data_IF_489851810817
#
_entry.id   IF_489851810817
#
_cell.length_a   1.000
_cell.length_b   1.000
_cell.length_c   1.000
_cell.angle_alpha   90.00
_cell.angle_beta   90.00
_cell.angle_gamma   90.00
#
_symmetry.space_group_name_H-M   'P 1'
#
loop_
_entity.id
_entity.type
_entity.pdbx_description
1 polymer ?
#
# COMPACT_ATOMS: atom_id res chain seq x y z
N UNK A 1 -5.46 -9.27 -24.97
CA UNK A 1 -4.59 -10.41 -24.88
C UNK A 1 -3.50 -10.31 -23.71
N UNK A 2 -3.78 -11.34 -22.74
CA UNK A 2 -2.93 -11.44 -21.92
C UNK A 2 -1.56 -11.46 -21.93
N UNK A 3 -0.18 -10.95 -21.71
CA UNK A 3 0.68 -10.89 -21.79
C UNK A 3 1.28 -12.27 -20.76
N UNK A 4 2.05 -13.28 -21.41
CA UNK A 4 1.98 -14.53 -21.63
C UNK A 4 2.84 -14.83 -19.86
N UNK A 5 3.59 -13.66 -19.54
CA UNK A 5 4.05 -13.62 -17.88
C UNK A 5 3.06 -13.44 -16.77
N UNK A 6 2.04 -13.48 -17.00
CA UNK A 6 0.70 -12.98 -15.86
C UNK A 6 0.14 -14.31 -15.68
N UNK A 7 0.51 -15.46 -16.59
CA UNK A 7 -0.28 -16.63 -15.82
C UNK A 7 0.39 -17.33 -14.25
N UNK A 8 1.78 -16.39 -13.95
CA UNK A 8 2.41 -16.91 -12.62
C UNK A 8 2.25 -15.67 -11.93
N UNK A 9 1.05 -14.78 -11.68
CA UNK A 9 0.83 -13.61 -10.67
C UNK A 9 -0.65 -14.07 -9.81
N UNK A 10 -0.95 -15.32 -9.91
CA UNK A 10 -1.93 -15.66 -9.28
C UNK A 10 -3.40 -14.56 -8.81
N UNK A 11 -3.35 -13.16 -9.54
CA UNK A 11 -4.13 -12.15 -8.90
C UNK A 11 -5.42 -11.79 -9.79
N UNK A 12 -5.24 -12.31 -10.93
CA UNK A 12 -6.68 -12.33 -11.66
C UNK A 12 -7.86 -13.36 -11.05
N UNK A 13 -7.85 -14.83 -10.79
CA UNK A 13 -9.06 -15.06 -10.19
C UNK A 13 -9.60 -14.76 -9.26
N UNK A 14 -8.69 -14.55 -8.22
CA UNK A 14 -9.37 -14.16 -6.64
C UNK A 14 -10.41 -13.04 -6.44
N UNK A 15 -9.81 -12.09 -7.99
CA UNK A 15 -11.19 -10.70 -7.81
C UNK A 15 -12.79 -11.08 -8.26
N UNK A 16 -12.21 -12.56 -9.22
CA UNK A 16 -13.63 -12.90 -9.94
C UNK A 16 -14.28 -13.90 -8.74
N UNK A 17 -13.96 -14.27 -7.60
CA UNK A 17 -14.39 -15.43 -6.69
C UNK A 17 -15.03 -14.88 -5.58
N UNK A 18 -14.66 -13.81 -4.91
CA UNK A 18 -15.11 -12.31 -4.39
C UNK A 18 -16.34 -12.41 -4.30
N UNK A 19 -17.05 -12.17 -5.72
CA UNK A 19 -18.34 -12.01 -5.93
C UNK A 19 -19.31 -13.05 -5.86
N UNK A 20 -19.01 -14.01 -5.19
CA UNK A 20 -19.55 -15.20 -4.98
C UNK A 20 -19.84 -15.77 -3.51
N UNK A 21 -19.49 -15.34 -2.30
CA UNK A 21 -19.27 -16.02 -1.53
C UNK A 21 -18.91 -14.87 0.03
N UNK A 22 -18.88 -13.86 -0.12
CA UNK A 22 -19.07 -12.96 1.08
C UNK A 22 -20.59 -12.08 1.27
N UNK A 23 -21.59 -13.30 1.89
CA UNK A 23 -22.50 -12.43 2.84
C UNK A 23 -22.67 -13.33 3.98
N UNK A 24 -22.47 -12.50 5.03
CA UNK A 24 -22.85 -13.09 6.49
C UNK A 24 -22.42 -11.89 7.38
N UNK A 25 -23.17 -10.84 7.76
CA UNK A 25 -22.44 -10.35 8.82
C UNK A 25 -22.31 -10.74 10.14
N UNK A 26 -21.15 -11.06 10.77
CA UNK A 26 -20.77 -11.73 11.94
C UNK A 26 -20.76 -10.25 12.57
N UNK A 27 -21.74 -10.20 14.15
CA UNK A 27 -22.12 -8.79 14.72
C UNK A 27 -20.33 -9.47 15.74
N UNK A 28 -20.14 -8.20 15.61
CA UNK A 28 -18.68 -7.21 16.45
C UNK A 28 -19.11 -6.06 16.94
N UNK A 29 -20.41 -5.74 17.17
CA UNK A 29 -20.82 -4.10 18.00
C UNK A 29 -20.15 -4.58 19.39
N UNK A 30 -19.40 -5.30 20.23
CA UNK A 30 -18.89 -5.53 21.56
C UNK A 30 -17.82 -5.37 21.74
N UNK A 31 -16.49 -4.99 20.69
CA UNK A 31 -15.25 -4.73 21.53
C UNK A 31 -14.31 -3.61 20.73
N UNK A 32 -15.44 -2.43 20.05
CA UNK A 32 -14.58 -1.61 19.22
C UNK A 32 -14.57 -0.18 20.16
N UNK A 33 -14.98 -0.10 21.53
CA UNK A 33 -15.21 1.61 22.23
C UNK A 33 -14.21 1.59 23.30
N UNK A 34 -13.25 0.73 23.72
CA UNK A 34 -12.79 0.62 24.98
C UNK A 34 -11.14 1.09 24.41
N UNK A 35 -10.41 0.37 23.70
CA UNK A 35 -8.83 -0.01 23.65
C UNK A 35 -8.68 0.84 22.45
N UNK A 36 -9.73 1.54 21.83
CA UNK A 36 -8.93 2.27 20.32
C UNK A 36 -8.24 3.66 20.15
N UNK A 37 -8.63 4.68 21.22
CA UNK A 37 -8.00 5.81 21.08
C UNK A 37 -6.66 6.08 21.65
N UNK A 38 -6.34 4.82 22.68
CA UNK A 38 -4.77 5.24 23.63
C UNK A 38 -3.73 4.56 22.34
N UNK A 39 -4.36 3.30 21.86
CA UNK A 39 -3.30 2.49 20.83
C UNK A 39 -3.21 3.41 19.53
N UNK A 40 -4.05 4.10 19.21
CA UNK A 40 -4.30 5.08 17.72
C UNK A 40 -3.14 6.00 17.73
N UNK A 41 -3.23 6.82 18.65
CA UNK A 41 -1.69 7.64 18.74
C UNK A 41 -0.56 7.01 19.37
N UNK A 42 -0.57 5.80 19.85
CA UNK A 42 0.91 5.21 20.09
C UNK A 42 1.27 4.80 18.29
N UNK A 43 0.09 4.16 17.89
CA UNK A 43 0.58 3.89 16.35
C UNK A 43 1.28 4.85 15.14
N UNK A 44 0.21 5.90 15.26
CA UNK A 44 0.26 7.47 14.93
C UNK A 44 1.79 7.65 14.93
N UNK A 45 2.20 7.74 16.30
CA UNK A 45 3.51 8.31 16.83
C UNK A 45 4.63 7.41 16.44
N UNK A 46 4.43 6.08 16.40
CA UNK A 46 5.71 4.82 15.89
C UNK A 46 6.04 5.46 14.19
N UNK A 47 4.58 5.43 13.62
CA UNK A 47 4.86 5.56 12.55
C UNK A 47 5.23 6.88 11.74
N UNK A 48 4.88 7.86 11.92
CA UNK A 48 6.04 8.90 12.34
C UNK A 48 7.22 9.25 12.93
N UNK A 49 7.64 8.26 13.49
CA UNK A 49 9.01 8.33 13.85
C UNK A 49 9.87 6.94 12.83
N UNK A 50 9.06 6.81 12.74
CA UNK A 50 9.94 4.98 11.69
C UNK A 50 10.00 5.50 10.20
N UNK A 51 9.12 6.44 9.73
CA UNK A 51 9.66 7.33 8.41
C UNK A 51 10.72 8.05 8.39
N UNK A 52 11.07 8.84 9.49
CA UNK A 52 11.85 9.60 9.91
C UNK A 52 13.49 8.49 9.84
N UNK A 53 13.08 7.81 11.09
CA UNK A 53 14.62 6.84 11.47
C UNK A 53 14.82 5.95 9.86
N UNK A 54 14.21 5.62 8.83
CA UNK A 54 14.42 4.76 7.80
C UNK A 54 15.16 5.33 6.84
N UNK A 55 15.04 6.52 6.97
CA UNK A 55 15.38 7.48 5.96
C UNK A 55 16.84 8.18 6.61
N UNK A 56 17.30 7.88 7.70
CA UNK A 56 18.76 8.57 7.97
C UNK A 56 19.45 7.51 8.67
N UNK A 57 18.90 6.14 9.07
CA UNK A 57 19.66 5.29 9.25
C UNK A 57 20.10 4.21 7.92
N UNK A 58 19.69 4.43 6.97
CA UNK A 58 19.44 3.25 5.82
C UNK A 58 19.37 1.74 5.99
N UNK A 59 19.11 1.83 7.54
CA UNK A 59 18.56 0.17 7.66
C UNK A 59 17.38 -0.23 7.51
N UNK A 60 16.94 -0.09 6.54
CA UNK A 60 15.89 -1.01 5.87
C UNK A 60 16.04 -1.69 4.76
N UNK A 61 15.91 -2.93 4.83
CA UNK A 61 16.68 -3.89 4.42
C UNK A 61 16.70 -3.36 2.38
N UNK A 62 15.12 -3.32 2.48
CA UNK A 62 15.18 -2.78 0.75
C UNK A 62 16.36 -1.78 0.30
N UNK A 63 16.90 -0.74 0.97
CA UNK A 63 17.81 -0.09 0.69
C UNK A 63 18.83 -0.78 0.35
N UNK A 64 19.08 -1.94 0.82
CA UNK A 64 20.42 -3.08 -0.10
C UNK A 64 19.81 -2.83 -1.82
N UNK A 65 20.58 -2.49 -2.26
CA UNK A 65 20.47 -2.62 -3.76
C UNK A 65 19.98 -3.94 -4.56
N UNK A 66 21.27 -4.66 -3.93
CA UNK A 66 20.85 -6.34 -4.79
C UNK A 66 20.10 -6.87 -4.23
N UNK A 67 19.19 -6.59 -2.83
CA UNK A 67 17.91 -7.30 -1.97
C UNK A 67 16.44 -6.62 -3.15
N UNK A 68 16.69 -5.06 -3.40
CA UNK A 68 15.86 -4.13 -4.06
C UNK A 68 15.55 -4.91 -5.56
N UNK A 69 16.52 -5.18 -6.00
CA UNK A 69 16.40 -5.63 -7.47
C UNK A 69 15.90 -7.28 -7.60
N UNK A 70 16.41 -7.49 -6.80
CA UNK A 70 16.34 -9.29 -6.75
C UNK A 70 14.67 -8.86 -6.63
N UNK A 71 14.22 -8.78 -5.06
CA UNK A 71 12.65 -8.49 -4.95
C UNK A 71 11.65 -8.08 -6.32
N UNK A 72 12.44 -6.90 -6.62
CA UNK A 72 11.43 -6.18 -8.20
C UNK A 72 11.55 -7.33 -9.03
N UNK A 73 12.78 -7.98 -9.10
CA UNK A 73 12.66 -9.40 -10.37
C UNK A 73 11.68 -10.35 -10.58
N UNK A 74 11.53 -10.52 -8.84
CA UNK A 74 10.77 -11.64 -8.88
C UNK A 74 8.82 -10.46 -8.80
N UNK A 75 8.85 -9.77 -8.71
CA UNK A 75 7.45 -9.35 -8.80
C UNK A 75 7.24 -8.63 -10.56
N UNK A 76 8.23 -8.59 -10.94
CA UNK A 76 7.78 -7.83 -12.23
C UNK A 76 8.89 -8.22 -13.76
N UNK A 77 9.51 -9.31 -13.08
CA UNK A 77 10.52 -10.21 -14.39
C UNK A 77 11.85 -8.94 -14.55
N UNK A 78 11.45 -7.80 -13.73
CA UNK A 78 12.56 -6.58 -14.60
C UNK A 78 13.23 -6.13 -12.97
N UNK A 79 14.26 -6.02 -13.01
CA UNK A 79 15.10 -5.08 -11.90
C UNK A 79 14.97 -3.38 -11.15
N UNK A 80 13.42 -3.03 -12.21
CA UNK A 80 12.74 -1.72 -12.08
C UNK A 80 12.26 -1.83 -10.96
N UNK A 81 11.78 -1.05 -10.27
CA UNK A 81 10.92 -0.92 -9.39
C UNK A 81 9.45 -0.46 -9.63
N UNK A 82 8.95 -1.69 -9.05
CA UNK A 82 7.67 -1.81 -9.37
C UNK A 82 6.30 -0.99 -10.07
N UNK A 83 6.56 0.06 -9.29
CA UNK A 83 5.52 1.49 -9.80
C UNK A 83 6.05 1.96 -10.73
N UNK A 84 7.31 2.14 -11.03
CA UNK A 84 7.74 2.30 -12.33
C UNK A 84 7.72 1.99 -13.54
N UNK A 85 8.02 -0.07 -13.31
CA UNK A 85 7.16 -1.02 -14.01
C UNK A 85 5.70 -0.86 -14.26
N UNK A 86 4.83 -0.76 -13.21
CA UNK A 86 3.66 -0.42 -13.42
C UNK A 86 2.55 0.62 -14.33
N UNK A 87 3.25 1.49 -14.11
CA UNK A 87 3.35 2.86 -14.85
C UNK A 87 3.32 2.85 -15.92
N UNK A 88 4.69 2.26 -16.69
CA UNK A 88 5.05 2.56 -17.93
C UNK A 88 4.89 1.25 -18.74
N UNK A 89 4.80 0.02 -18.22
CA UNK A 89 4.83 -1.16 -19.30
C UNK A 89 3.59 -1.67 -18.94
N UNK A 90 3.00 -1.64 -17.61
CA UNK A 90 1.24 -2.33 -17.39
C UNK A 90 0.46 -1.54 -18.00
N UNK A 91 0.42 -0.28 -17.41
CA UNK A 91 -0.54 0.89 -17.08
C UNK A 91 0.19 2.14 -18.53
N UNK A 92 0.98 1.54 -19.92
CA UNK A 92 1.47 2.49 -20.82
C UNK A 92 0.81 3.24 -21.15
N UNK A 93 -0.17 2.90 -21.64
CA UNK A 93 -1.08 4.10 -22.29
C UNK A 93 -2.70 4.45 -21.55
N UNK A 94 -2.22 4.32 -20.16
CA UNK A 94 -3.20 4.63 -19.41
C UNK A 94 -3.41 5.93 -18.41
N UNK A 95 -4.05 6.42 -18.26
CA UNK A 95 -3.93 7.53 -17.34
C UNK A 95 -5.69 7.46 -16.25
N UNK A 96 -5.33 8.10 -15.24
CA UNK A 96 -6.67 7.76 -14.22
C UNK A 96 -6.38 9.29 -14.13
N UNK A 97 -7.84 9.36 -13.76
CA UNK A 97 -8.52 11.41 -13.10
C UNK A 97 -7.84 11.09 -11.90
N UNK A 98 -8.66 9.96 -10.79
CA UNK A 98 -8.16 9.93 -9.60
C UNK A 98 -8.10 8.99 -8.60
N UNK A 99 -6.48 8.74 -7.81
CA UNK A 99 -6.30 8.16 -7.35
C UNK A 99 -6.42 7.68 -5.52
N UNK A 100 -6.69 6.55 -4.90
CA UNK A 100 -6.46 7.03 -3.76
C UNK A 100 -5.07 5.83 -2.98
N UNK A 101 -4.40 6.53 -2.24
CA UNK A 101 -3.14 5.57 -1.42
C UNK A 101 -3.98 4.85 -0.22
N UNK A 102 -4.21 4.24 0.19
CA UNK A 102 -4.51 3.52 1.75
C UNK A 102 -3.33 3.63 2.55
N UNK A 103 -3.12 3.90 3.66
CA UNK A 103 -1.97 3.71 4.56
C UNK A 103 -0.49 4.39 3.51
N UNK A 104 -1.15 5.67 2.68
CA UNK A 104 0.36 6.03 2.19
C UNK A 104 1.51 6.61 2.75
N UNK A 105 1.67 6.29 3.90
CA UNK A 105 2.94 6.75 5.04
C UNK A 105 3.25 8.24 4.75
N UNK A 106 4.57 8.89 4.44
CA UNK A 106 5.18 9.84 4.14
C UNK A 106 4.83 10.28 2.30
N UNK A 107 3.80 9.68 1.81
CA UNK A 107 3.74 10.05 0.09
C UNK A 107 4.59 9.62 -1.18
N UNK A 108 5.66 8.91 -0.45
CA UNK A 108 6.87 8.48 -1.23
C UNK A 108 6.53 7.96 -2.30
N UNK A 109 5.55 7.21 -2.67
CA UNK A 109 4.63 6.17 -3.90
C UNK A 109 4.06 7.52 -4.60
N UNK A 110 2.76 8.12 -3.68
CA UNK A 110 1.95 9.09 -4.20
C UNK A 110 2.55 10.17 -5.24
N UNK A 111 4.09 10.53 -4.72
CA UNK A 111 5.16 11.66 -5.86
C UNK A 111 5.03 11.19 -6.70
N UNK A 112 5.30 10.02 -7.20
CA UNK A 112 6.34 9.36 -8.24
C UNK A 112 4.83 9.52 -9.30
N UNK A 113 3.48 8.75 -8.65
CA UNK A 113 2.05 9.05 -9.30
C UNK A 113 2.00 9.97 -9.67
N UNK A 114 1.90 11.42 -9.24
CA UNK A 114 1.89 12.65 -9.64
C UNK A 114 3.09 13.10 -10.21
N UNK A 115 4.32 13.12 -10.40
CA UNK A 115 5.22 13.01 -11.00
C UNK A 115 5.28 12.57 -12.30
N UNK A 116 4.79 11.01 -12.16
CA UNK A 116 4.76 10.47 -13.46
C UNK A 116 3.46 11.21 -14.83
N UNK A 117 2.61 12.45 -14.50
CA UNK A 117 1.84 12.03 -15.65
C UNK A 117 0.64 11.72 -15.44
N UNK A 118 0.60 10.55 -14.88
CA UNK A 118 -0.61 9.68 -15.61
C UNK A 118 -2.06 9.86 -14.13
N UNK A 119 -1.29 10.32 -13.87
CA UNK A 119 -2.83 10.68 -12.42
C UNK A 119 -2.84 11.88 -12.17
N UNK A 120 -4.29 12.44 -12.83
CA UNK A 120 -4.78 14.07 -12.70
C UNK A 120 -5.06 14.31 -10.94
N UNK A 121 -5.44 13.74 -10.12
CA UNK A 121 -5.72 14.01 -8.89
C UNK A 121 -4.96 12.56 -7.98
N UNK A 122 -4.49 13.26 -7.17
CA UNK A 122 -3.95 11.93 -5.78
C UNK A 122 -4.10 12.13 -4.82
N UNK A 123 -4.98 11.10 -4.05
CA UNK A 123 -5.09 11.07 -2.40
C UNK A 123 -4.69 10.40 -1.62
N UNK A 124 -4.39 10.57 -0.12
CA UNK A 124 -3.90 9.47 0.41
C UNK A 124 -4.29 9.85 1.81
N UNK A 125 -4.66 8.61 2.55
CA UNK A 125 -5.08 8.49 3.84
C UNK A 125 -4.01 7.29 4.67
N UNK A 126 -3.77 7.88 6.01
CA UNK A 126 -3.15 7.27 6.66
C UNK A 126 -3.12 7.79 8.36
N UNK A 127 -3.29 6.93 8.98
CA UNK A 127 -3.05 7.15 10.59
C UNK A 127 -2.91 8.50 11.07
N UNK A 128 -1.00 8.15 11.01
CA UNK A 128 0.06 9.01 11.36
C UNK A 128 -0.16 10.22 10.72
N UNK A 129 -0.40 11.42 11.53
CA UNK A 129 -0.68 13.37 11.27
C UNK A 129 0.98 13.47 10.97
N UNK A 130 2.06 12.86 11.88
CA UNK A 130 3.33 13.13 11.33
C UNK A 130 3.41 12.78 9.71
N UNK A 131 3.37 11.42 9.73
CA UNK A 131 3.69 11.08 7.93
C UNK A 131 2.74 11.86 6.75
N UNK A 132 1.18 12.04 7.30
CA UNK A 132 0.52 12.46 6.43
C UNK A 132 0.82 14.40 6.19
N UNK A 133 1.99 14.97 7.29
CA UNK A 133 2.10 16.31 7.31
C UNK A 133 3.63 16.13 5.96
N UNK A 134 3.74 15.11 6.38
CA UNK A 134 5.51 14.84 5.46
C UNK A 134 5.20 14.62 3.79
N UNK A 135 3.77 13.77 3.72
CA UNK A 135 3.28 14.06 2.46
C UNK A 135 2.75 15.04 1.70
N UNK A 136 2.03 15.71 2.64
CA UNK A 136 1.73 17.27 2.16
C UNK A 136 2.66 18.18 1.57
N UNK A 137 3.96 18.02 2.58
CA UNK A 137 5.48 19.02 2.53
C UNK A 137 6.19 18.53 0.97
N UNK A 138 6.15 16.85 1.00
CA UNK A 138 6.64 16.40 -0.62
C UNK A 138 5.99 17.18 -1.58
N UNK A 139 4.57 17.37 -1.66
CA UNK A 139 3.88 17.05 -2.85
C UNK A 139 3.88 19.46 -2.93
N UNK A 140 4.18 19.98 -1.72
CA UNK A 140 4.42 21.30 -2.15
C UNK A 140 5.39 21.86 -2.55
N UNK A 141 6.94 21.00 -2.06
CA UNK A 141 8.10 21.10 -2.53
C UNK A 141 8.64 20.68 -3.98
N UNK A 142 7.75 19.57 -4.37
CA UNK A 142 7.33 19.23 -5.77
C UNK A 142 6.90 19.91 -6.67
N UNK A 143 6.73 21.39 -6.29
CA UNK A 143 5.51 22.48 -6.92
C UNK A 143 4.14 22.13 -7.28
N UNK A 144 3.51 21.26 -6.89
CA UNK A 144 2.17 20.42 -7.07
C UNK A 144 1.29 21.92 -6.30
N UNK A 145 -0.01 21.86 -7.42
CA UNK A 145 -0.75 22.80 -7.10
C UNK A 145 -1.46 22.23 -6.21
N UNK A 146 -2.27 22.83 -4.59
CA UNK A 146 -3.03 22.50 -3.74
C UNK A 146 -4.19 21.23 -4.13
N UNK A 147 -4.66 21.75 -5.30
CA UNK A 147 -6.40 21.62 -6.23
C UNK A 147 -5.74 19.89 -6.92
N UNK A 148 -4.26 19.32 -6.67
CA UNK A 148 -3.92 18.63 -7.32
C UNK A 148 -3.88 17.54 -6.88
N UNK A 149 -3.79 17.71 -4.98
CA UNK A 149 -3.67 16.34 -4.13
C UNK A 149 -4.36 16.54 -2.31
N UNK A 150 -4.59 15.63 -2.18
CA UNK A 150 -5.15 15.62 -0.81
C UNK A 150 -4.64 14.34 0.07
N UNK A 151 -3.99 14.53 1.53
CA UNK A 151 -3.78 13.78 2.45
C UNK A 151 -4.58 13.92 3.70
N UNK A 152 -5.41 13.34 4.31
CA UNK A 152 -5.99 12.77 5.01
C UNK A 152 -5.66 12.17 6.40
N UNK A 153 -5.58 12.01 7.31
CA UNK A 153 -5.06 11.63 8.73
C UNK A 153 -6.82 10.82 8.71
N UNK A 154 -6.73 9.66 8.51
CA UNK A 154 -7.69 8.53 8.96
C UNK A 154 -7.58 6.81 9.12
N UNK A 155 -8.03 6.81 9.91
CA UNK A 155 -8.06 5.23 10.75
C UNK A 155 -8.72 3.98 9.71
N UNK A 156 -8.66 3.09 8.86
CA UNK A 156 -8.37 2.62 7.91
C UNK A 156 -9.67 1.34 8.04
N UNK A 157 -9.65 1.07 9.52
CA UNK A 157 -10.75 0.44 9.96
C UNK A 157 -12.29 0.90 9.92
N UNK A 158 -12.13 2.03 10.27
CA UNK A 158 -13.08 2.71 10.13
C UNK A 158 -13.82 3.80 8.74
N UNK A 159 -12.70 3.44 7.82
CA UNK A 159 -12.58 4.11 6.35
C UNK A 159 -14.59 4.15 5.65
N UNK A 160 -14.75 5.76 5.72
CA UNK A 160 -15.68 5.57 4.72
C UNK A 160 -15.34 6.37 3.27
N UNK A 161 -15.44 5.96 2.30
CA UNK A 161 -15.24 6.86 0.96
C UNK A 161 -16.40 7.50 0.40
N UNK A 162 -16.69 8.84 0.56
CA UNK A 162 -17.71 9.13 -0.49
C UNK A 162 -17.33 9.75 -2.26
N UNK A 163 -15.93 9.47 -2.49
CA UNK A 163 -15.87 9.30 -4.22
C UNK A 163 -15.69 8.09 -4.50
N UNK A 164 -15.66 8.32 -5.69
CA UNK A 164 -15.00 7.10 -6.58
C UNK A 164 -13.44 7.27 -6.90
N UNK A 165 -12.86 6.35 -7.45
CA UNK A 165 -11.15 6.29 -7.94
C UNK A 165 -10.88 5.69 -8.85
N UNK A 166 -10.10 5.69 -10.06
CA UNK A 166 -9.76 5.01 -10.79
C UNK A 166 -8.52 4.15 -10.93
N UNK A 167 -8.04 4.52 -9.34
CA UNK A 167 -6.88 3.88 -9.34
C UNK A 167 -6.81 3.89 -7.89
N UNK A 168 -6.93 2.65 -7.12
CA UNK A 168 -6.94 2.37 -5.39
C UNK A 168 -5.37 1.48 -5.16
N UNK A 169 -5.00 1.92 -4.32
CA UNK A 169 -3.54 1.44 -4.21
C UNK A 169 -3.42 1.04 -2.70
N UNK A 170 -2.54 0.09 -2.61
CA UNK A 170 -1.85 -0.17 -0.95
C UNK A 170 -0.50 -0.90 -1.09
N UNK A 171 0.39 -0.36 -0.51
CA UNK A 171 1.79 -0.70 -0.29
C UNK A 171 2.51 -1.31 0.77
N UNK A 172 2.15 -2.65 1.38
CA UNK A 172 3.14 -3.15 2.55
C UNK A 172 2.20 -2.47 4.08
N UNK A 173 0.95 -2.44 3.82
CA UNK A 173 0.32 -2.05 5.20
C UNK A 173 -1.63 -2.60 5.21
N UNK A 174 -1.42 -3.85 4.58
CA UNK A 174 -3.46 -4.12 4.83
C UNK A 174 -2.86 -4.82 6.00
N UNK A 175 -1.91 -5.47 5.88
CA UNK A 175 -1.89 -6.30 7.25
C UNK A 175 -1.87 -5.71 8.75
N UNK A 176 -1.54 -4.16 8.78
CA UNK A 176 -2.13 -3.71 10.11
C UNK A 176 -3.79 -3.46 10.05
N UNK A 177 -4.86 -3.77 8.41
CA UNK A 177 -6.14 -3.39 8.85
C UNK A 177 -6.62 -4.46 9.72
N UNK A 178 -7.10 -4.55 11.35
CA UNK A 178 -7.95 -5.31 12.19
C UNK A 178 -9.46 -5.55 11.24
N UNK A 179 -10.17 -4.64 10.23
CA UNK A 179 -10.91 -5.01 9.90
C UNK A 179 -10.40 -4.68 8.02
N UNK A 180 -9.90 -5.97 7.73
CA UNK A 180 -9.27 -6.20 6.36
C UNK A 180 -11.14 -6.47 5.52
N UNK A 181 -11.67 -7.22 5.75
CA UNK A 181 -13.12 -7.17 5.08
C UNK A 181 -13.75 -5.93 4.84
N UNK A 182 -13.86 -5.48 5.85
CA UNK A 182 -14.70 -4.16 5.93
C UNK A 182 -13.93 -2.90 5.18
N UNK A 183 -12.73 -3.05 5.34
CA UNK A 183 -11.78 -2.00 4.00
C UNK A 183 -11.84 -2.20 2.63
N UNK A 184 -12.14 -3.92 2.75
CA UNK A 184 -12.10 -4.22 0.90
C UNK A 184 -13.20 -4.08 0.44
N UNK A 185 -14.46 -4.16 1.03
CA UNK A 185 -15.60 -3.42 0.68
C UNK A 185 -16.00 -1.90 0.60
N UNK A 186 -15.13 -1.15 1.32
CA UNK A 186 -15.12 0.24 1.11
C UNK A 186 -14.17 0.41 0.35
N UNK A 187 -12.95 -0.02 -0.28
CA UNK A 187 -12.19 0.11 -1.30
C UNK A 187 -12.90 -0.77 -2.49
N UNK A 188 -13.67 -1.67 -2.73
CA UNK A 188 -14.79 -2.02 -3.36
C UNK A 188 -15.65 -1.45 -4.26
N UNK A 189 -16.64 -0.99 -3.15
CA UNK A 189 -17.38 0.53 -3.33
C UNK A 189 -16.87 1.55 -3.61
N UNK A 190 -15.84 1.86 -3.32
CA UNK A 190 -15.15 2.88 -4.22
C UNK A 190 -14.26 3.51 -5.27
N UNK A 191 -14.47 1.82 -5.72
CA UNK A 191 -13.61 1.63 -7.22
C UNK A 191 -14.54 2.21 -8.42
N UNK A 192 -14.22 2.90 -9.40
CA UNK A 192 -14.94 2.86 -10.46
C UNK A 192 -14.78 2.43 -11.34
N UNK A 193 -16.36 2.49 -12.23
CA UNK A 193 -16.41 0.83 -13.27
C UNK A 193 -14.88 1.07 -14.20
N UNK A 194 -14.24 -0.29 -14.25
CA UNK A 194 -12.70 -0.47 -14.52
C UNK A 194 -12.16 0.37 -14.18
N UNK A 195 -12.14 0.80 -13.25
CA UNK A 195 -10.57 1.07 -12.20
C UNK A 195 -9.95 0.10 -11.31
N UNK A 196 -9.07 0.20 -10.92
CA UNK A 196 -7.65 -0.67 -10.67
C UNK A 196 -7.49 -0.90 -9.44
N UNK A 197 -7.22 -1.62 -8.26
CA UNK A 197 -6.82 -1.78 -7.34
C UNK A 197 -5.95 -2.60 -6.95
N UNK A 198 -4.94 -2.08 -7.15
CA UNK A 198 -3.16 -2.50 -7.21
C UNK A 198 -2.58 -3.10 -5.42
N UNK A 199 -2.57 -4.35 -5.04
CA UNK A 199 -1.52 -4.36 -3.60
C UNK A 199 -0.15 -4.73 -3.84
N UNK A 200 0.42 -4.32 -3.02
CA UNK A 200 1.73 -4.96 -3.09
C UNK A 200 2.05 -5.41 -1.29
N UNK A 201 1.61 -6.41 -0.68
CA UNK A 201 1.91 -7.11 0.32
C UNK A 201 2.40 -8.19 0.43
N UNK A 202 2.51 -8.55 1.61
CA UNK A 202 3.18 -9.38 1.83
C UNK A 202 1.98 -10.72 2.25
N UNK A 203 2.66 -11.58 1.24
CA UNK A 203 1.72 -13.03 1.13
C UNK A 203 2.78 -14.09 2.15
N UNK A 204 2.03 -14.33 3.19
CA UNK A 204 2.92 -15.76 4.21
C UNK A 204 2.09 -15.93 5.79
N UNK A 205 2.64 -16.59 5.77
CA UNK A 205 2.27 -17.46 6.99
C UNK A 205 1.61 -16.41 8.24
N UNK A 206 0.64 -16.39 9.16
CA UNK A 206 0.00 -15.89 9.71
C UNK A 206 1.10 -15.25 10.85
N UNK A 207 1.16 -13.54 10.99
CA UNK A 207 2.42 -13.38 12.56
C UNK A 207 3.44 -13.29 11.82
N UNK A 208 4.06 -13.41 10.48
CA UNK A 208 5.61 -13.23 10.12
C UNK A 208 6.20 -14.79 10.75
N UNK A 209 5.17 -16.12 10.92
CA UNK A 209 5.93 -17.46 11.41
C UNK A 209 6.99 -17.88 10.31
N UNK A 210 8.00 -17.91 10.57
CA UNK A 210 9.57 -17.68 9.56
C UNK A 210 9.44 -19.91 9.88
N UNK A 211 9.45 -20.18 8.94
CA UNK A 211 10.17 -21.26 8.80
C UNK A 211 11.32 -21.37 9.64
N UNK A 212 12.18 -22.90 9.96
CA UNK A 212 13.04 -23.39 10.56
C UNK A 212 14.29 -23.07 9.67
N UNK A 213 13.86 -23.40 8.13
CA UNK A 213 14.53 -23.36 6.97
C UNK A 213 15.16 -21.86 6.91
N UNK A 214 13.99 -21.27 6.93
CA UNK A 214 14.66 -19.54 6.60
C UNK A 214 15.38 -19.19 7.87
N UNK A 215 14.95 -19.21 9.30
CA UNK A 215 15.90 -19.15 10.72
C UNK A 215 17.18 -19.24 10.09
N UNK A 216 17.60 -20.50 9.69
CA UNK A 216 18.73 -21.67 8.93
C UNK A 216 19.50 -20.16 8.53
N UNK A 217 19.03 -20.16 7.23
CA UNK A 217 19.53 -19.25 6.08
C UNK A 217 19.13 -17.70 6.22
N UNK A 218 19.28 -17.16 7.00
CA UNK A 218 19.54 -16.20 7.76
C UNK A 218 20.34 -16.13 8.89
N UNK A 219 20.57 -16.36 10.09
CA UNK A 219 21.37 -17.23 10.66
C UNK A 219 22.94 -17.17 10.05
N UNK A 220 22.69 -17.96 9.07
CA UNK A 220 23.92 -18.41 7.81
C UNK A 220 24.48 -16.82 7.14
N UNK A 221 23.45 -16.50 6.50
CA UNK A 221 23.62 -14.99 5.72
C UNK A 221 24.08 -13.63 6.75
N UNK A 222 23.44 -13.84 8.58
CA UNK A 222 24.22 -13.21 9.26
C UNK A 222 25.71 -13.01 9.95
N UNK A 223 26.30 -14.76 9.73
CA UNK A 223 26.79 -15.12 10.42
C UNK A 223 28.34 -14.76 9.50
N UNK A 224 28.21 -14.45 7.82
CA UNK A 224 28.73 -14.28 6.88
C UNK A 224 29.05 -13.03 6.82
N UNK A 225 28.59 -11.63 7.32
CA UNK A 225 28.32 -10.87 7.51
C UNK A 225 29.67 -9.92 8.49
#
# INVERSE_FOLDING_TARGET
>A
MLLPGMRRLGLVPILRKLRAGFCSPLQSEALADGIARDDQHRVSDYWGQQFHAMRVDNSYWLNNKVVEEATYRLMTDTPRHWLGWLLNDYFAERTFDRSLSVCCGDGAHEIQLYTSGKVRFVSGVDISEGAIKQAAARFAAAGAPPERYRFEVRDVNALQLGETYDLIFSTGALHHATNLEGLLATMEQALAPNGYFVVVEFIGPNRFQWTDQQIEIANQVLSAL
#
